data_IF_837062253351
#
_entry.id   IF_837062253351
#
_cell.length_a   1.000
_cell.length_b   1.000
_cell.length_c   1.000
_cell.angle_alpha   90.00
_cell.angle_beta   90.00
_cell.angle_gamma   90.00
#
_symmetry.space_group_name_H-M   'P 1'
#
loop_
_entity.id
_entity.type
_entity.pdbx_description
1 polymer ?
#
# COMPACT_ATOMS: atom_id res chain seq x y z
N UNK A 1 31.55 -7.06 49.34
CA UNK A 1 31.43 -5.95 48.71
C UNK A 1 30.49 -7.21 47.17
N UNK A 2 29.39 -6.80 47.45
CA UNK A 2 28.11 -7.76 46.94
C UNK A 2 28.56 -7.10 45.14
N UNK A 3 28.62 -8.22 43.73
CA UNK A 3 28.79 -8.55 42.91
C UNK A 3 27.00 -8.19 42.24
N UNK A 4 26.94 -7.15 41.28
CA UNK A 4 25.56 -7.27 40.92
C UNK A 4 25.97 -7.54 39.57
N UNK A 5 25.26 -8.98 39.19
CA UNK A 5 24.77 -9.13 38.14
C UNK A 5 23.86 -8.41 36.78
N UNK A 6 24.29 -8.08 36.06
CA UNK A 6 23.23 -7.46 34.74
C UNK A 6 23.32 -8.20 33.68
N UNK A 7 21.53 -8.69 33.91
CA UNK A 7 21.23 -9.92 32.72
C UNK A 7 20.38 -8.83 31.12
N UNK A 8 21.59 -9.16 30.51
CA UNK A 8 20.93 -8.15 29.50
C UNK A 8 20.05 -9.39 28.58
N UNK A 9 18.50 -8.84 28.59
CA UNK A 9 17.68 -9.71 28.21
C UNK A 9 17.44 -9.52 26.85
N UNK A 10 18.51 -9.46 25.40
CA UNK A 10 18.22 -9.27 24.51
C UNK A 10 16.78 -10.01 23.94
N UNK A 11 16.04 -9.19 23.34
CA UNK A 11 14.30 -9.71 22.68
C UNK A 11 14.59 -9.70 21.15
N UNK A 12 14.54 -11.22 20.42
CA UNK A 12 14.61 -11.33 19.48
C UNK A 12 13.27 -11.18 18.81
N UNK A 13 12.67 -9.76 18.41
CA UNK A 13 11.46 -9.87 17.95
C UNK A 13 11.60 -10.59 16.30
N UNK A 14 10.80 -10.90 16.07
CA UNK A 14 10.46 -11.98 14.61
C UNK A 14 9.76 -11.24 14.26
N UNK A 15 9.74 -10.40 13.09
CA UNK A 15 8.80 -9.64 12.19
C UNK A 15 7.94 -10.90 11.73
N UNK A 16 6.89 -11.10 11.31
CA UNK A 16 6.22 -11.49 11.14
C UNK A 16 5.50 -11.49 9.85
N UNK A 17 5.61 -12.77 8.97
CA UNK A 17 5.62 -12.65 7.81
C UNK A 17 4.26 -11.02 7.38
N UNK A 18 4.41 -10.68 6.12
CA UNK A 18 3.54 -9.53 6.01
C UNK A 18 2.19 -10.05 5.04
N UNK A 19 0.96 -9.78 5.42
CA UNK A 19 -0.45 -10.28 5.24
C UNK A 19 -0.62 -9.49 4.00
N UNK A 20 -1.36 -9.59 2.89
CA UNK A 20 -1.79 -9.28 2.03
C UNK A 20 -2.99 -8.24 2.56
N UNK A 21 -3.20 -6.83 2.56
CA UNK A 21 -3.46 -5.93 2.39
C UNK A 21 -5.30 -6.22 2.73
N UNK A 22 -6.33 -5.73 3.94
CA UNK A 22 -7.61 -6.04 3.36
C UNK A 22 -7.90 -4.80 2.97
N UNK A 23 -8.85 -4.61 1.59
CA UNK A 23 -9.47 -3.06 1.35
C UNK A 23 -11.29 -3.36 1.84
N UNK A 24 -11.36 -2.35 1.49
CA UNK A 24 -12.85 -2.25 2.34
C UNK A 24 -13.74 -1.13 1.69
N UNK A 25 -12.96 -0.09 1.32
CA UNK A 25 -13.66 1.31 0.64
C UNK A 25 -13.06 1.59 -0.56
N UNK A 26 -13.95 2.33 -1.72
CA UNK A 26 -13.17 3.39 -2.63
C UNK A 26 -14.01 4.59 -3.01
N UNK A 27 -13.24 5.43 -3.26
CA UNK A 27 -14.17 6.76 -3.48
C UNK A 27 -13.14 7.31 -4.74
N UNK A 28 -14.10 8.36 -5.20
CA UNK A 28 -13.74 8.88 -6.41
C UNK A 28 -13.88 10.39 -6.53
N UNK A 29 -13.07 11.70 -6.34
CA UNK A 29 -13.90 13.16 -5.41
C UNK A 29 -13.12 14.01 -6.57
N UNK A 30 -13.76 14.53 -6.78
CA UNK A 30 -13.90 16.26 -7.66
C UNK A 30 -14.09 17.18 -6.80
N UNK A 31 -12.71 18.41 -7.34
CA UNK A 31 -13.08 19.35 -6.24
C UNK A 31 -14.50 20.42 -5.93
N UNK A 32 -14.99 20.18 -7.06
CA UNK A 32 -16.53 20.94 -7.11
C UNK A 32 -17.41 20.00 -5.80
N UNK A 33 -17.28 18.87 -5.63
CA UNK A 33 -17.56 17.85 -4.98
C UNK A 33 -18.83 16.89 -5.12
N UNK A 34 -18.13 16.65 -6.57
CA UNK A 34 -18.63 15.16 -6.93
C UNK A 34 -17.77 14.32 -6.38
N UNK A 35 -18.62 13.10 -5.71
CA UNK A 35 -18.22 11.98 -5.25
C UNK A 35 -18.81 10.51 -5.84
N UNK A 36 -17.80 9.53 -6.43
CA UNK A 36 -18.29 8.38 -6.33
C UNK A 36 -17.39 7.61 -5.27
N UNK A 37 -18.44 6.47 -4.79
CA UNK A 37 -17.96 6.04 -3.31
C UNK A 37 -18.98 4.30 -3.33
N UNK A 38 -17.92 3.69 -2.78
CA UNK A 38 -18.42 2.39 -2.41
C UNK A 38 -18.90 2.20 -0.98
N UNK A 39 -19.91 3.30 -0.89
CA UNK A 39 -20.11 3.16 0.90
C UNK A 39 -21.79 3.57 0.30
N UNK A 40 -23.05 2.49 0.60
CA UNK A 40 -24.05 2.15 0.26
C UNK A 40 -25.02 3.88 0.90
N UNK A 41 -25.78 4.55 0.25
CA UNK A 41 -26.25 5.70 0.95
C UNK A 41 -26.51 7.08 -0.06
N UNK A 42 -25.13 6.70 -0.63
CA UNK A 42 -25.41 7.63 -2.57
C UNK A 42 -26.67 6.99 -3.31
N UNK A 43 -27.15 7.70 -3.47
CA UNK A 43 -28.40 6.91 -4.18
C UNK A 43 -27.84 6.94 -5.86
N UNK A 44 -27.01 7.88 -6.03
CA UNK A 44 -26.64 8.16 -7.97
C UNK A 44 -25.53 7.88 -8.43
N UNK A 45 -24.52 8.21 -7.51
CA UNK A 45 -22.86 8.14 -8.10
C UNK A 45 -22.13 6.98 -7.30
N UNK A 46 -22.15 6.04 -7.88
CA UNK A 46 -21.58 4.58 -7.70
C UNK A 46 -20.35 4.55 -7.92
N UNK A 47 -19.44 4.03 -7.05
CA UNK A 47 -17.63 3.11 -7.99
C UNK A 47 -17.73 1.85 -8.09
N UNK A 48 -17.39 1.16 -9.35
CA UNK A 48 -17.36 -0.51 -9.14
C UNK A 48 -16.01 -0.57 -9.32
N UNK A 49 -15.30 -1.89 -8.58
CA UNK A 49 -14.47 -1.87 -8.78
C UNK A 49 -14.25 -3.49 -9.60
N UNK A 50 -13.57 -3.89 -10.53
CA UNK A 50 -13.22 -4.87 -10.81
C UNK A 50 -11.50 -5.60 -10.61
N UNK A 51 -11.26 -6.90 -10.73
CA UNK A 51 -10.04 -7.18 -10.21
C UNK A 51 -9.46 -8.40 -11.32
N UNK A 52 -8.95 -8.56 -12.41
CA UNK A 52 -8.96 -9.80 -12.88
C UNK A 52 -8.03 -10.65 -12.17
N UNK A 53 -8.52 -12.09 -12.46
CA UNK A 53 -8.29 -13.18 -11.38
C UNK A 53 -9.21 -13.41 -10.19
N UNK A 54 -9.79 -13.26 -10.18
CA UNK A 54 -10.73 -13.58 -9.19
C UNK A 54 -11.91 -14.50 -9.91
N UNK A 55 -12.30 -15.13 -9.19
CA UNK A 55 -13.72 -16.12 -9.23
C UNK A 55 -14.98 -15.69 -10.13
N UNK A 56 -15.18 -13.97 -9.54
CA UNK A 56 -15.81 -13.37 -9.92
C UNK A 56 -15.08 -11.95 -10.21
N UNK A 57 -14.50 -11.34 -11.20
CA UNK A 57 -13.89 -10.24 -11.41
C UNK A 57 -14.05 -8.99 -10.31
N UNK A 58 -15.77 -8.95 -10.52
CA UNK A 58 -16.39 -7.55 -9.82
C UNK A 58 -16.45 -7.94 -8.54
N UNK A 59 -16.12 -6.47 -7.74
CA UNK A 59 -15.68 -6.93 -6.15
C UNK A 59 -17.67 -6.76 -5.25
N UNK A 60 -17.21 -5.31 -5.85
CA UNK A 60 -18.88 -4.94 -5.89
C UNK A 60 -20.01 -4.83 -6.94
N UNK A 61 -20.80 -5.87 -6.58
CA UNK A 61 -21.64 -6.30 -8.24
C UNK A 61 -22.79 -5.20 -8.00
N UNK A 62 -23.47 -4.78 -6.84
CA UNK A 62 -24.40 -3.99 -7.06
C UNK A 62 -23.76 -2.33 -5.83
N UNK A 63 -24.68 -1.63 -5.83
CA UNK A 63 -24.22 -0.68 -5.21
C UNK A 63 -24.12 -0.57 -3.83
N UNK A 64 -23.98 -1.75 -2.99
CA UNK A 64 -23.07 -1.69 -1.58
C UNK A 64 -21.85 -1.81 -1.35
N UNK A 65 -21.43 -1.99 -0.11
CA UNK A 65 -20.02 -1.62 0.40
C UNK A 65 -19.27 -2.72 -0.31
N UNK A 66 -17.99 -2.78 -0.46
CA UNK A 66 -17.13 -3.98 -0.88
C UNK A 66 -16.93 -4.81 0.15
N UNK A 67 -17.65 -6.00 -0.78
CA UNK A 67 -16.58 -7.15 -0.15
C UNK A 67 -15.36 -7.33 0.27
N UNK A 68 -14.92 -7.11 0.99
CA UNK A 68 -13.98 -7.20 1.92
C UNK A 68 -12.49 -7.80 0.48
N UNK A 69 -11.77 -7.23 0.03
CA UNK A 69 -11.07 -8.37 -0.58
C UNK A 69 -9.49 -7.67 -0.38
N UNK A 70 -8.56 -8.89 -0.63
CA UNK A 70 -7.23 -9.29 -0.29
C UNK A 70 -6.68 -8.01 -1.20
N UNK A 71 -5.70 -7.48 -1.17
CA UNK A 71 -4.90 -6.02 -2.05
C UNK A 71 -3.38 -6.77 -2.08
N UNK A 72 -3.31 -6.63 -3.07
CA UNK A 72 -1.40 -7.53 -2.88
C UNK A 72 -0.95 -6.23 -4.08
N UNK A 73 0.44 -6.45 -4.03
CA UNK A 73 1.45 -6.10 -4.58
C UNK A 73 1.50 -6.29 -5.97
N UNK A 74 1.04 -5.39 -7.23
CA UNK A 74 1.19 -5.98 -8.17
C UNK A 74 -0.45 -6.06 -8.86
N UNK A 75 -1.20 -6.03 -7.70
CA UNK A 75 -2.59 -6.05 -8.22
C UNK A 75 -3.19 -4.75 -9.21
N UNK A 76 -3.78 -5.10 -10.22
CA UNK A 76 -4.24 -4.14 -11.19
C UNK A 76 -5.94 -4.37 -10.82
N UNK A 77 -6.68 -2.88 -11.14
CA UNK A 77 -8.11 -2.56 -10.44
C UNK A 77 -8.64 -2.21 -11.77
N UNK A 78 -9.52 -2.29 -12.15
CA UNK A 78 -10.59 -1.72 -13.47
C UNK A 78 -11.53 -0.84 -12.14
N UNK A 79 -12.03 0.24 -12.52
CA UNK A 79 -12.75 1.22 -12.00
C UNK A 79 -13.69 1.86 -12.66
N UNK A 80 -14.94 1.81 -12.30
CA UNK A 80 -16.17 2.55 -13.07
C UNK A 80 -17.01 3.25 -12.70
N UNK A 81 -17.20 4.28 -12.95
CA UNK A 81 -18.28 5.26 -12.45
C UNK A 81 -19.79 5.66 -13.19
N UNK A 82 -20.94 5.69 -12.77
CA UNK A 82 -22.16 6.52 -13.55
C UNK A 82 -22.88 7.57 -12.25
N UNK A 83 -23.77 8.14 -12.78
CA UNK A 83 -24.40 8.90 -11.72
C UNK A 83 -24.34 10.36 -12.23
N UNK A 84 -23.42 10.90 -13.44
CA UNK A 84 -23.14 12.28 -13.16
C UNK A 84 -24.06 12.61 -15.09
N UNK A 85 -24.93 13.68 -14.57
CA UNK A 85 -25.62 13.77 -15.80
C UNK A 85 -26.14 12.98 -16.86
N UNK A 86 -26.69 12.45 -17.28
CA UNK A 86 -26.96 11.66 -18.42
C UNK A 86 -26.86 12.57 -19.30
N UNK A 87 -26.33 11.68 -20.44
CA UNK A 87 -25.76 12.62 -21.95
C UNK A 87 -25.53 13.24 -21.92
N UNK A 88 -24.58 13.77 -20.97
CA UNK A 88 -23.34 14.79 -20.68
C UNK A 88 -21.91 13.86 -20.93
N UNK A 89 -20.79 14.46 -22.32
CA UNK A 89 -19.87 14.14 -22.49
C UNK A 89 -18.67 14.88 -21.43
N UNK A 90 -18.70 15.98 -21.21
CA UNK A 90 -18.06 16.70 -20.23
C UNK A 90 -17.66 16.04 -18.66
N UNK A 91 -16.19 15.87 -18.44
CA UNK A 91 -16.51 15.36 -16.98
C UNK A 91 -16.39 16.34 -16.06
N UNK A 92 -17.10 15.97 -15.00
CA UNK A 92 -17.54 17.08 -13.63
C UNK A 92 -16.57 18.03 -13.26
N UNK A 93 -15.13 17.85 -13.43
CA UNK A 93 -14.03 17.73 -12.84
C UNK A 93 -12.69 17.72 -13.95
N UNK A 94 -11.76 18.68 -13.68
CA UNK A 94 -10.52 18.71 -14.76
C UNK A 94 -9.69 17.79 -13.86
N UNK A 95 -9.88 17.61 -12.12
CA UNK A 95 -8.91 16.51 -11.35
C UNK A 95 -9.82 16.01 -10.81
N UNK A 96 -9.16 14.83 -10.18
CA UNK A 96 -10.26 13.32 -9.36
C UNK A 96 -8.89 13.11 -8.17
N UNK A 97 -9.40 12.89 -6.98
CA UNK A 97 -9.02 11.98 -5.97
C UNK A 97 -9.25 11.21 -5.76
N UNK A 98 -8.68 9.64 -6.08
CA UNK A 98 -8.84 8.38 -5.68
C UNK A 98 -8.70 8.16 -4.27
N UNK A 99 -9.55 7.77 -3.12
CA UNK A 99 -9.61 7.27 -1.96
C UNK A 99 -9.30 5.75 -1.65
N UNK A 100 -8.58 5.02 -1.38
CA UNK A 100 -8.75 3.55 -1.01
C UNK A 100 -8.52 3.29 0.80
N UNK A 101 -9.83 2.45 1.31
CA UNK A 101 -9.44 2.67 2.58
C UNK A 101 -9.12 0.63 3.15
N UNK A 102 -8.32 0.71 3.58
CA UNK A 102 -8.35 -0.14 4.17
C UNK A 102 -8.52 -0.89 5.59
N UNK A 103 -8.43 -2.15 5.74
CA UNK A 103 -8.40 -2.49 7.44
C UNK A 103 -7.61 -1.67 8.20
N UNK A 104 -7.63 -1.60 9.72
CA UNK A 104 -7.00 -1.17 10.26
C UNK A 104 -6.73 0.79 9.76
N UNK A 105 -7.43 1.33 9.16
CA UNK A 105 -8.02 2.40 9.04
C UNK A 105 -6.72 3.45 8.46
N UNK A 106 -5.90 2.45 7.75
CA UNK A 106 -5.00 3.45 6.48
C UNK A 106 -5.75 3.25 5.49
N UNK A 107 -5.04 4.39 4.54
CA UNK A 107 -5.62 4.93 3.38
C UNK A 107 -4.48 5.08 2.12
N UNK A 108 -4.86 5.19 1.17
CA UNK A 108 -3.98 5.34 -0.11
C UNK A 108 -4.95 6.81 -0.73
N UNK A 109 -3.98 7.19 -1.47
CA UNK A 109 -4.98 8.58 -2.29
C UNK A 109 -4.18 8.75 -3.25
N UNK A 110 -4.74 8.73 -4.39
CA UNK A 110 -3.84 9.14 -5.76
C UNK A 110 -4.89 10.05 -6.55
N UNK A 111 -4.00 10.99 -7.07
CA UNK A 111 -4.71 12.15 -7.45
C UNK A 111 -4.13 11.89 -9.55
N UNK A 112 -5.57 12.54 -10.32
CA UNK A 112 -5.36 12.20 -11.72
C UNK A 112 -6.05 13.61 -12.45
N UNK A 113 -5.29 13.93 -13.63
CA UNK A 113 -5.86 14.83 -14.34
C UNK A 113 -7.03 14.52 -15.36
N UNK A 114 -8.05 14.88 -15.73
CA UNK A 114 -8.89 14.47 -16.49
C UNK A 114 -8.60 14.99 -18.04
N UNK A 115 -8.40 14.25 -18.99
CA UNK A 115 -8.58 14.69 -20.44
C UNK A 115 -6.92 14.86 -21.03
N UNK A 116 -6.09 14.60 -20.43
CA UNK A 116 -4.81 14.60 -20.58
C UNK A 116 -3.90 13.44 -20.69
N UNK A 117 -3.06 13.25 -21.85
CA UNK A 117 -1.83 11.82 -21.50
C UNK A 117 -1.03 11.95 -20.51
N UNK A 118 -0.53 10.42 -20.09
CA UNK A 118 0.27 10.49 -18.83
C UNK A 118 -0.43 11.23 -17.40
N UNK A 119 -1.89 11.58 -16.76
CA UNK A 119 -1.95 12.33 -16.13
C UNK A 119 -2.03 12.07 -14.46
N UNK A 120 -1.53 11.21 -14.63
CA UNK A 120 -1.54 10.47 -12.97
C UNK A 120 -0.59 11.72 -12.58
N UNK A 121 -1.18 12.06 -11.33
CA UNK A 121 -0.12 13.80 -10.94
C UNK A 121 0.25 13.36 -9.67
N UNK A 122 -0.25 12.60 -8.26
CA UNK A 122 0.40 12.18 -7.03
C UNK A 122 -0.25 11.11 -6.87
N UNK A 123 0.45 11.01 -5.64
CA UNK A 123 -0.03 9.48 -4.69
C UNK A 123 0.57 9.69 -3.46
N UNK A 124 0.13 9.08 -2.32
CA UNK A 124 0.59 8.89 -1.06
C UNK A 124 1.01 7.43 -0.98
N UNK A 125 2.04 7.24 0.37
CA UNK A 125 2.13 5.91 0.82
C UNK A 125 2.03 5.43 1.96
N UNK A 126 1.25 4.46 2.71
CA UNK A 126 1.02 4.00 4.11
C UNK A 126 1.38 2.79 4.19
N UNK A 127 1.81 2.78 5.72
CA UNK A 127 2.08 1.22 6.18
C UNK A 127 0.87 0.34 6.16
N UNK A 128 0.31 -0.32 5.66
CA UNK A 128 -0.78 -1.87 5.76
C UNK A 128 -0.10 -2.86 5.75
N UNK A 129 -0.20 -3.92 7.25
CA UNK A 129 -0.09 -4.49 7.48
C UNK A 129 1.40 -5.18 7.27
N UNK A 130 2.16 -3.95 7.98
CA UNK A 130 4.01 -4.14 8.29
C UNK A 130 4.25 -3.98 6.37
N UNK A 131 3.76 -3.99 5.04
CA UNK A 131 4.43 -3.35 4.16
C UNK A 131 3.99 -1.63 3.93
N UNK A 132 4.78 -0.95 3.04
CA UNK A 132 4.31 0.05 2.69
C UNK A 132 3.67 0.12 1.09
N UNK A 133 2.41 0.33 1.10
CA UNK A 133 1.81 0.56 -0.04
C UNK A 133 1.31 1.76 -0.66
N UNK A 134 1.69 1.82 -1.90
CA UNK A 134 0.99 3.01 -2.97
C UNK A 134 0.46 2.65 -4.03
N UNK A 135 -0.56 3.61 -4.42
CA UNK A 135 -1.34 3.58 -5.80
C UNK A 135 -0.61 4.19 -6.68
N UNK A 136 -0.05 3.55 -7.96
CA UNK A 136 0.30 3.87 -9.44
C UNK A 136 -0.74 3.76 -10.54
N UNK A 137 -0.62 4.37 -11.56
CA UNK A 137 -1.11 4.49 -12.74
C UNK A 137 -2.71 4.84 -12.64
N UNK A 138 -3.28 5.42 -11.80
CA UNK A 138 -4.64 6.22 -11.49
C UNK A 138 -5.22 6.57 -12.74
N UNK A 139 -5.89 6.60 -12.90
CA UNK A 139 -6.98 7.22 -14.38
C UNK A 139 -8.44 7.17 -13.93
N UNK A 140 -8.73 7.91 -14.55
CA UNK A 140 -10.47 8.01 -14.50
C UNK A 140 -11.10 9.39 -15.50
N UNK A 141 -11.61 8.97 -16.29
CA UNK A 141 -12.04 9.21 -17.29
C UNK A 141 -13.42 9.20 -17.93
N UNK A 142 -14.33 10.46 -17.88
CA UNK A 142 -15.51 10.07 -18.72
C UNK A 142 -15.53 9.98 -20.39
N UNK A 143 -15.63 8.64 -20.84
CA UNK A 143 -15.48 8.34 -21.88
C UNK A 143 -16.86 7.90 -22.32
N UNK A 144 -17.05 7.45 -24.08
CA UNK A 144 -18.26 6.53 -24.22
C UNK A 144 -18.14 5.41 -24.40
N UNK A 145 -18.76 5.22 -23.16
CA UNK A 145 -18.35 3.26 -22.90
C UNK A 145 -19.62 3.46 -21.70
N UNK A 146 -19.98 2.03 -21.65
CA UNK A 146 -20.94 1.84 -20.93
C UNK A 146 -20.31 0.40 -19.96
N UNK A 147 -19.73 0.32 -19.31
CA UNK A 147 -19.46 -1.14 -18.81
C UNK A 147 -20.44 -1.19 -17.45
N UNK A 148 -21.32 -0.04 -17.06
CA UNK A 148 -22.02 0.06 -15.80
C UNK A 148 -23.45 0.74 -15.83
N UNK A 149 -24.41 0.15 -14.66
CA UNK A 149 -25.59 1.30 -14.05
C UNK A 149 -25.30 1.56 -12.95
N UNK A 150 -26.53 2.45 -13.24
CA UNK A 150 -26.74 3.52 -11.81
C UNK A 150 -26.60 2.91 -10.14
N UNK A 151 -26.80 1.73 -10.32
CA UNK A 151 -27.46 0.60 -9.11
C UNK A 151 -26.09 -1.08 -9.37
N UNK A 152 -25.58 -1.03 -10.29
CA UNK A 152 -25.32 -2.18 -10.70
C UNK A 152 -24.33 -1.98 -11.73
N UNK A 153 -23.09 -3.35 -11.77
CA UNK A 153 -21.62 -3.38 -11.88
C UNK A 153 -22.43 -4.71 -13.53
N UNK A 154 -23.52 -3.80 -14.07
CA UNK A 154 -23.67 -4.27 -15.72
C UNK A 154 -24.03 -3.16 -16.38
N UNK A 155 -23.80 -3.35 -18.05
CA UNK A 155 -24.19 -2.21 -19.03
C UNK A 155 -25.60 -1.50 -18.91
N UNK A 156 -25.78 -0.54 -17.86
CA UNK A 156 -26.95 -0.13 -18.51
C UNK A 156 -27.21 1.51 -18.74
N UNK A 157 -28.28 1.99 -18.88
CA UNK A 157 -28.41 3.69 -18.60
C UNK A 157 -28.05 4.82 -19.88
N UNK A 158 -26.66 5.47 -19.25
CA UNK A 158 -26.11 6.29 -20.62
C UNK A 158 -25.22 5.44 -21.31
N UNK A 159 -24.60 5.84 -22.34
CA UNK A 159 -23.55 5.84 -23.07
C UNK A 159 -22.08 5.97 -22.49
N UNK A 160 -22.03 7.15 -21.51
CA UNK A 160 -21.12 7.85 -21.06
C UNK A 160 -20.45 8.10 -19.82
N UNK A 161 -20.25 6.16 -19.45
CA UNK A 161 -19.52 6.37 -17.69
C UNK A 161 -18.58 7.17 -17.90
N UNK A 162 -17.51 7.04 -16.47
CA UNK A 162 -16.28 7.40 -16.22
C UNK A 162 -15.87 5.60 -16.28
N UNK A 163 -14.66 5.37 -16.54
CA UNK A 163 -13.79 4.47 -16.71
C UNK A 163 -12.20 4.95 -16.21
N UNK A 164 -11.47 4.01 -16.21
CA UNK A 164 -10.12 4.08 -15.94
C UNK A 164 -9.54 2.77 -14.62
N UNK A 165 -8.36 2.58 -14.42
CA UNK A 165 -7.90 1.63 -13.62
C UNK A 165 -6.96 2.39 -12.82
N UNK A 166 -6.35 1.21 -11.51
CA UNK A 166 -5.33 1.82 -10.82
C UNK A 166 -4.35 0.76 -10.17
N UNK A 167 -3.12 0.51 -10.28
CA UNK A 167 -2.45 -0.63 -9.59
C UNK A 167 -1.84 -0.15 -8.02
N UNK A 168 -1.76 -1.14 -7.46
CA UNK A 168 -1.04 -1.36 -5.66
C UNK A 168 0.18 -1.40 -6.16
N UNK A 169 1.43 -0.85 -5.12
CA UNK A 169 2.44 -1.65 -5.30
C UNK A 169 2.80 -1.59 -3.82
N UNK A 170 3.51 -2.58 -3.15
CA UNK A 170 4.03 -2.65 -1.92
C UNK A 170 5.30 -2.84 -2.32
N UNK A 171 5.98 -1.84 -1.19
CA UNK A 171 7.54 -2.22 -1.28
C UNK A 171 7.40 -2.97 0.88
N UNK A 172 8.34 -3.84 0.79
CA UNK A 172 9.09 -4.44 2.22
C UNK A 172 10.14 -3.30 2.01
N UNK A 173 9.69 -2.85 3.50
CA UNK A 173 11.29 -1.71 4.33
C UNK A 173 12.53 -3.28 4.04
N UNK A 174 13.44 -3.05 3.33
CA UNK A 174 14.65 -3.68 3.79
C UNK A 174 15.29 -3.49 5.38
N UNK A 175 14.80 -4.12 6.22
CA UNK A 175 15.16 -4.08 7.15
C UNK A 175 16.67 -4.40 6.92
N UNK A 176 17.83 -3.98 6.89
CA UNK A 176 19.12 -4.89 6.99
C UNK A 176 19.01 -6.07 7.99
N UNK A 177 18.93 -7.34 7.40
CA UNK A 177 18.57 -8.29 8.66
C UNK A 177 19.10 -8.36 9.70
N UNK A 178 18.77 -8.87 10.82
CA UNK A 178 19.61 -8.31 12.45
C UNK A 178 20.97 -9.81 11.85
N UNK A 179 20.92 -10.87 11.42
CA UNK A 179 22.01 -11.51 11.10
C UNK A 179 22.60 -10.81 10.50
N UNK A 180 22.91 -9.85 9.67
CA UNK A 180 23.96 -9.23 8.84
C UNK A 180 24.58 -8.49 10.05
N UNK A 181 24.10 -7.96 11.27
CA UNK A 181 24.51 -6.86 11.92
C UNK A 181 25.48 -7.67 13.02
N UNK A 182 24.64 -8.97 13.27
CA UNK A 182 25.21 -9.99 14.25
C UNK A 182 26.37 -10.65 13.84
N UNK A 183 26.45 -11.03 12.47
CA UNK A 183 27.85 -11.26 11.64
C UNK A 183 28.85 -10.25 12.07
N UNK A 184 28.34 -9.24 11.29
CA UNK A 184 29.30 -7.60 11.47
C UNK A 184 30.11 -7.49 13.06
N UNK A 185 29.11 -7.33 13.82
CA UNK A 185 29.29 -7.75 15.57
C UNK A 185 30.26 -8.82 15.70
N UNK A 186 29.90 -9.72 15.47
CA UNK A 186 30.51 -11.29 15.92
C UNK A 186 31.96 -11.05 15.11
N UNK A 187 32.41 -10.49 14.18
CA UNK A 187 33.48 -10.69 13.75
C UNK A 187 34.30 -9.09 14.38
N UNK A 188 33.74 -8.20 14.41
CA UNK A 188 34.49 -7.24 15.31
C UNK A 188 34.89 -8.05 16.44
N UNK A 189 34.25 -8.66 17.15
CA UNK A 189 33.97 -9.82 18.18
C UNK A 189 35.84 -10.60 18.29
N UNK A 190 35.26 -11.35 17.27
CA UNK A 190 36.76 -11.84 17.12
C UNK A 190 38.21 -11.33 16.90
N UNK A 191 38.12 -10.39 16.36
CA UNK A 191 38.78 -9.64 15.77
C UNK A 191 39.42 -8.72 17.27
N UNK A 192 38.99 -8.15 17.83
CA UNK A 192 38.64 -7.63 18.87
C UNK A 192 39.36 -8.41 20.27
N UNK A 193 38.94 -10.01 20.22
CA UNK A 193 39.42 -11.22 21.13
C UNK A 193 40.74 -11.67 20.46
N UNK A 194 41.10 -11.91 19.34
CA UNK A 194 42.85 -12.22 18.74
C UNK A 194 43.67 -11.30 19.51
N UNK A 195 43.20 -9.53 18.75
CA UNK A 195 43.95 -8.92 19.30
C UNK A 195 44.48 -8.87 21.15
N UNK A 196 43.28 -9.12 21.90
CA UNK A 196 43.70 -9.31 23.11
C UNK A 196 44.39 -10.25 23.49
N UNK A 197 44.20 -11.36 23.12
CA UNK A 197 44.95 -12.59 23.51
C UNK A 197 47.06 -12.45 23.47
N UNK A 198 46.67 -11.67 22.34
CA UNK A 198 48.33 -11.32 22.18
C UNK A 198 49.09 -10.59 22.95
N UNK A 199 48.89 -9.54 24.07
CA UNK A 199 49.25 -8.95 25.05
C UNK A 199 49.60 -9.64 26.08
N UNK A 200 48.53 -10.98 26.53
CA UNK A 200 49.15 -12.04 27.54
C UNK A 200 50.44 -12.68 27.64
N UNK A 201 51.54 -12.88 26.59
CA UNK A 201 52.16 -13.58 26.49
C UNK A 201 53.73 -12.68 26.70
N UNK A 202 53.69 -11.49 26.89
CA UNK A 202 54.62 -10.76 26.89
C UNK A 202 54.84 -10.14 28.97
N UNK A 203 55.22 -11.51 29.55
CA UNK A 203 55.05 -11.50 31.14
C UNK A 203 56.77 -11.57 31.40
N UNK A 204 56.95 -10.85 31.35
CA UNK A 204 58.86 -9.99 31.99
C UNK A 204 59.99 -11.19 31.73
N UNK A 205 60.52 -11.06 31.06
CA UNK A 205 62.04 -11.53 31.24
C UNK A 205 62.88 -10.80 32.37
N UNK A 206 62.93 -11.53 33.35
CA UNK A 206 63.58 -10.60 34.70
C UNK A 206 65.34 -11.00 34.51
N UNK A 207 65.71 -9.95 34.49
CA UNK A 207 67.40 -9.36 34.72
C UNK A 207 67.29 -9.03 35.75
N UNK A 208 68.37 -10.05 36.13
CA UNK A 208 69.12 -9.68 37.28
C UNK A 208 70.63 -9.42 36.90
N UNK A 209 70.67 -8.30 37.82
CA UNK A 209 72.29 -8.24 37.91
C UNK A 209 73.16 -8.48 38.79
N UNK A 210 74.10 -8.93 38.74
CA UNK A 210 75.25 -9.41 39.75
C UNK A 210 76.00 -8.30 39.90
#
# INVERSE_FOLDING_TARGET
MRKAAILITTCLAFAAPASAATLLSASVTGPTGTVWDTVGGNSFYNVFLQRNGLSNPVINPTDSSLTPTSANSGDEFLIYGDGYPVGTFPPSDAIYTLTLGFEGGAALLATYASGQPNAFLSTNSALIDGLTYSISDFSWNRTRANPVSEFSAVPGGDLNDYNGNFRLSAVTAAVPEPATWAMMLAGFGILGGALRRRKATVAGVRVRYV
#
